data_IF_239364038478
#
_entry.id   IF_239364038478
#
_cell.length_a   1.000
_cell.length_b   1.000
_cell.length_c   1.000
_cell.angle_alpha   90.00
_cell.angle_beta   90.00
_cell.angle_gamma   90.00
#
_symmetry.space_group_name_H-M   'P 1'
#
loop_
_entity.id
_entity.type
_entity.pdbx_description
1 polymer ?
#
# COMPACT_ATOMS: atom_id res chain seq x y z
N UNK A 1 -13.23 -5.12 -1.08
CA UNK A 1 -11.79 -5.19 -1.45
C UNK A 1 -10.97 -3.55 -1.06
N UNK A 2 -12.01 -2.74 -0.87
CA UNK A 2 -11.55 -1.24 -0.07
C UNK A 2 -10.77 -1.16 1.33
N UNK A 3 -10.97 -2.22 2.20
CA UNK A 3 -10.74 -2.22 3.18
C UNK A 3 -8.87 -2.35 3.32
N UNK A 4 -8.83 -3.48 2.44
CA UNK A 4 -7.63 -4.14 2.27
C UNK A 4 -7.33 -2.75 1.17
N UNK A 5 -7.40 -2.45 0.32
CA UNK A 5 -6.54 -1.00 -0.18
C UNK A 5 -6.14 -0.15 0.87
N UNK A 6 -6.94 0.18 1.81
CA UNK A 6 -6.93 1.45 3.07
C UNK A 6 -6.25 0.77 3.77
N UNK A 7 -5.84 -0.84 4.28
CA UNK A 7 -5.13 -1.14 5.37
C UNK A 7 -3.16 -1.44 4.51
N UNK A 8 -3.52 -1.13 3.44
CA UNK A 8 -2.57 -1.10 2.53
C UNK A 8 -1.68 0.34 2.72
N UNK A 9 -2.61 1.32 2.73
CA UNK A 9 -2.18 2.61 3.33
C UNK A 9 -1.62 3.06 4.55
N UNK A 10 -2.37 2.34 5.60
CA UNK A 10 -2.31 2.59 6.78
C UNK A 10 -0.74 1.49 7.17
N UNK A 11 -0.53 0.89 6.37
CA UNK A 11 0.41 -0.21 6.92
C UNK A 11 2.15 0.51 6.14
N UNK A 12 1.36 1.26 5.10
CA UNK A 12 3.33 2.17 4.71
C UNK A 12 3.27 3.34 5.78
N UNK A 13 2.07 3.95 5.83
CA UNK A 13 2.42 4.79 7.42
C UNK A 13 2.81 4.48 8.43
N UNK A 14 2.73 2.98 8.74
CA UNK A 14 3.39 2.60 10.12
C UNK A 14 4.51 2.24 9.81
N UNK A 15 5.28 1.60 8.49
CA UNK A 15 6.58 1.15 8.27
C UNK A 15 7.29 2.05 8.05
N UNK A 16 6.81 3.22 7.48
CA UNK A 16 7.54 4.31 6.72
C UNK A 16 7.84 5.32 7.46
N UNK A 17 6.67 5.89 8.21
CA UNK A 17 6.51 6.76 8.68
C UNK A 17 6.07 8.06 7.97
N UNK A 18 5.49 7.92 6.70
CA UNK A 18 5.31 9.05 5.93
C UNK A 18 3.71 8.58 5.03
N UNK A 19 3.91 9.50 4.14
CA UNK A 19 2.68 9.28 3.38
C UNK A 19 3.05 8.74 1.99
N UNK A 20 2.12 7.87 1.57
CA UNK A 20 2.85 7.41 0.30
C UNK A 20 2.85 7.81 -0.99
N UNK A 21 1.85 8.99 -1.03
CA UNK A 21 2.09 10.38 -1.82
C UNK A 21 2.91 11.15 -1.43
N UNK A 22 3.68 11.76 -2.60
CA UNK A 22 4.08 12.95 -2.63
C UNK A 22 3.50 14.26 -2.07
N UNK A 23 4.09 15.24 -0.90
CA UNK A 23 3.82 15.85 -0.71
C UNK A 23 2.88 17.29 -1.58
N UNK A 24 3.41 17.09 -2.80
CA UNK A 24 3.22 18.26 -3.63
C UNK A 24 1.68 17.57 -4.89
N UNK A 25 1.73 16.44 -4.01
CA UNK A 25 0.11 15.87 -5.02
C UNK A 25 -0.79 16.72 -4.23
N UNK A 26 -1.72 17.29 -5.12
CA UNK A 26 -3.49 17.99 -5.15
C UNK A 26 -3.90 16.64 -4.77
N UNK A 27 -5.00 17.00 -3.81
CA UNK A 27 -6.24 15.69 -4.08
C UNK A 27 -6.97 15.69 -4.94
N UNK A 28 -7.46 16.25 -5.66
CA UNK A 28 -8.10 16.43 -7.07
C UNK A 28 -7.27 15.73 -7.79
N UNK A 29 -6.13 15.64 -8.09
CA UNK A 29 -5.02 15.23 -9.13
C UNK A 29 -5.32 13.39 -8.73
N UNK A 30 -4.82 12.84 -7.31
CA UNK A 30 -5.44 11.76 -6.82
C UNK A 30 -6.64 10.86 -7.10
N UNK A 31 -7.37 11.71 -6.68
CA UNK A 31 -8.79 11.34 -6.97
C UNK A 31 -9.22 10.96 -8.48
N UNK A 32 -8.58 12.02 -9.60
CA UNK A 32 -8.49 12.02 -10.98
C UNK A 32 -7.60 10.64 -11.07
N UNK A 33 -6.80 10.27 -10.62
CA UNK A 33 -5.81 8.91 -11.03
C UNK A 33 -6.68 7.68 -10.47
N UNK A 34 -7.52 8.08 -9.55
CA UNK A 34 -8.39 6.71 -8.76
C UNK A 34 -9.64 6.63 -9.69
N UNK A 35 -10.16 7.47 -10.27
CA UNK A 35 -11.00 7.60 -11.40
C UNK A 35 -11.05 6.90 -13.18
N UNK A 36 -9.69 7.37 -12.95
CA UNK A 36 -9.41 7.54 -14.48
C UNK A 36 -8.34 6.46 -14.93
N UNK A 37 -7.39 6.13 -13.99
CA UNK A 37 -6.44 5.19 -14.03
C UNK A 37 -5.15 6.05 -14.70
N UNK A 38 -5.16 6.88 -15.33
CA UNK A 38 -3.84 8.21 -15.75
C UNK A 38 -3.31 8.19 -14.87
N UNK A 39 -1.89 7.82 -14.82
CA UNK A 39 -0.75 7.77 -14.37
C UNK A 39 -0.06 9.10 -14.13
N UNK A 40 -0.60 9.69 -13.39
CA UNK A 40 0.30 10.91 -12.23
C UNK A 40 0.97 10.77 -11.40
N UNK A 41 -0.21 9.82 -10.05
CA UNK A 41 0.23 10.10 -8.90
C UNK A 41 0.00 9.16 -8.53
N UNK A 42 0.34 7.88 -8.14
CA UNK A 42 0.55 6.67 -7.44
C UNK A 42 1.48 5.93 -6.21
N UNK A 43 1.07 5.91 -5.44
CA UNK A 43 1.46 5.39 -3.73
C UNK A 43 2.83 4.65 -4.62
N UNK A 44 3.94 5.29 -4.11
CA UNK A 44 5.62 4.60 -4.04
C UNK A 44 6.21 4.27 -2.59
N UNK A 45 6.70 3.45 -3.21
CA UNK A 45 7.70 2.95 -1.58
C UNK A 45 9.02 3.51 -1.85
N UNK A 46 9.49 4.95 -0.70
CA UNK A 46 10.73 5.73 -0.95
C UNK A 46 11.86 4.98 -0.84
N UNK A 47 11.82 4.10 -0.13
CA UNK A 47 13.03 3.07 0.67
C UNK A 47 12.37 2.28 0.99
N UNK A 48 13.38 1.17 0.61
CA UNK A 48 13.03 -0.55 0.96
C UNK A 48 13.90 -1.33 2.19
N UNK A 49 15.44 -0.48 2.22
CA UNK A 49 16.18 -1.15 2.46
C UNK A 49 15.99 -1.48 4.00
N UNK A 50 15.74 -0.54 4.77
CA UNK A 50 15.35 -0.71 6.40
C UNK A 50 14.04 -2.35 6.65
N UNK A 51 13.08 -2.26 5.89
CA UNK A 51 12.03 -2.84 5.89
C UNK A 51 12.26 -4.51 5.18
N UNK A 52 11.01 -5.36 5.88
CA UNK A 52 10.95 -6.83 5.40
C UNK A 52 10.95 -6.82 4.19
N UNK A 53 11.46 -7.39 3.31
CA UNK A 53 11.10 -7.34 1.68
C UNK A 53 9.47 -8.16 2.28
N UNK A 54 9.32 -9.40 2.43
CA UNK A 54 7.87 -9.71 2.50
C UNK A 54 6.96 -8.97 2.80
N UNK A 55 7.34 -7.84 3.97
CA UNK A 55 6.40 -6.80 4.07
C UNK A 55 6.08 -5.71 3.27
N UNK A 56 7.04 -5.48 2.53
CA UNK A 56 7.09 -4.46 1.30
C UNK A 56 6.28 -5.21 0.15
N UNK A 57 6.50 -6.26 0.17
CA UNK A 57 5.45 -7.66 -1.10
C UNK A 57 3.83 -7.25 -0.98
N UNK A 58 3.71 -7.73 0.73
CA UNK A 58 2.12 -7.99 1.23
C UNK A 58 1.82 -6.28 1.07
N UNK A 59 2.44 -5.14 1.41
CA UNK A 59 2.22 -4.19 1.60
C UNK A 59 1.45 -3.84 -0.62
N UNK A 60 2.47 -3.91 -1.68
CA UNK A 60 2.10 -3.87 -2.86
C UNK A 60 0.98 -4.84 -3.03
N UNK A 61 1.08 -5.68 -2.65
CA UNK A 61 -0.35 -6.64 -2.75
C UNK A 61 -1.88 -6.05 -2.21
N UNK A 62 -1.71 -5.78 -1.05
CA UNK A 62 -2.93 -4.83 -0.56
C UNK A 62 -3.32 -3.60 -1.18
N UNK A 63 -2.40 -2.40 -1.94
CA UNK A 63 -2.80 -1.77 -2.55
C UNK A 63 -3.08 -1.54 -4.32
N UNK A 64 -3.22 -3.06 -4.73
CA UNK A 64 -2.99 -3.20 -5.89
C UNK A 64 -3.76 -2.80 -6.76
N UNK A 65 -3.91 -2.57 -8.23
CA UNK A 65 -4.78 -1.73 -8.88
C UNK A 65 -6.22 -2.61 -8.95
N UNK A 66 -5.87 -4.01 -9.25
CA UNK A 66 -7.23 -4.65 -9.95
C UNK A 66 -7.28 -5.14 -8.19
N UNK A 67 -9.00 -5.14 -7.93
CA UNK A 67 -8.90 -5.21 -6.85
C UNK A 67 -9.25 -6.92 -6.16
N UNK A 68 -9.21 -7.90 -7.42
CA UNK A 68 -9.69 -9.65 -7.25
C UNK A 68 -7.98 -9.55 -7.13
N UNK A 69 -6.80 -9.12 -7.23
CA UNK A 69 -5.55 -9.13 -7.08
C UNK A 69 -5.10 -9.13 -5.48
N UNK A 70 -6.07 -8.37 -4.66
CA UNK A 70 -5.86 -7.87 -3.39
C UNK A 70 -6.35 -8.88 -2.25
N UNK A 71 -5.14 -9.44 -1.40
CA UNK A 71 -5.07 -10.59 -0.60
C UNK A 71 -6.27 -10.37 0.54
N UNK A 72 -7.04 -11.41 0.87
CA UNK A 72 -7.62 -11.44 1.93
C UNK A 72 -7.32 -11.25 3.32
N UNK A 73 -7.99 -10.36 4.00
CA UNK A 73 -7.95 -10.26 5.79
C UNK A 73 -7.00 -11.16 6.49
N UNK A 74 -7.47 -12.80 6.22
CA UNK A 74 -7.06 -13.68 6.59
C UNK A 74 -5.38 -14.32 6.39
N UNK A 75 -4.94 -13.65 4.47
CA UNK A 75 -3.70 -13.95 4.27
C UNK A 75 -3.09 -12.80 4.66
N UNK A 76 -3.42 -11.54 4.75
CA UNK A 76 -3.01 -10.25 5.76
C UNK A 76 -2.51 -10.79 6.75
N UNK A 77 -3.09 -11.13 7.60
CA UNK A 77 -3.46 -11.79 8.69
C UNK A 77 -2.35 -12.90 9.10
N UNK A 78 -2.12 -13.73 8.57
CA UNK A 78 -1.05 -14.94 8.68
C UNK A 78 0.31 -14.66 8.06
N UNK A 79 0.22 -13.68 6.76
CA UNK A 79 1.47 -13.33 6.44
C UNK A 79 2.26 -12.07 7.27
N UNK A 80 1.33 -11.25 8.35
CA UNK A 80 2.04 -10.16 9.24
C UNK A 80 2.54 -10.77 10.24
N UNK A 81 1.32 -11.90 10.41
CA UNK A 81 2.34 -12.76 12.04
C UNK A 81 3.51 -13.42 11.57
N UNK A 82 3.71 -13.93 10.38
CA UNK A 82 4.86 -14.92 10.02
C UNK A 82 6.28 -13.73 9.58
N UNK A 83 6.16 -11.89 8.91
CA UNK A 83 6.73 -11.63 9.22
C UNK A 83 7.50 -10.74 10.22
N UNK A 84 6.65 -10.33 11.37
CA UNK A 84 6.76 -9.98 12.76
C UNK A 84 6.93 -11.06 13.42
N UNK A 85 6.99 -11.85 13.61
CA UNK A 85 7.38 -13.10 14.59
C UNK A 85 9.08 -12.45 14.92
N UNK A 86 9.33 -11.95 16.03
CA UNK A 86 10.18 -11.80 16.84
C UNK A 86 10.48 -13.40 17.61
#
# INVERSE_FOLDING_TARGET
>A
MGDIYAFGMVMYEILFRALPFPSTADIDEILDYIRDGKRSYRPTIQDKTEIHPDLTALLLDCWHENPEMRPSIRRVRLNTESYLKV
#
